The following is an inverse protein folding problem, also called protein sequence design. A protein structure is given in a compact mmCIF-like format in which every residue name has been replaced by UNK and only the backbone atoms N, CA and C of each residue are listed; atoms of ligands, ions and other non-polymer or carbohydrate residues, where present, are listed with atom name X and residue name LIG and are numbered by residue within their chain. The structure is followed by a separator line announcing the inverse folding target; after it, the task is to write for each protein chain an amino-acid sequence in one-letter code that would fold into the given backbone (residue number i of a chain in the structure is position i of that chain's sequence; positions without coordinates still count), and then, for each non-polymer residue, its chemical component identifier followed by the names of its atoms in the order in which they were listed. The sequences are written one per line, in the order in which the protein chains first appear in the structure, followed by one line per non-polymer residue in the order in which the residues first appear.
data_IF_441730677665
#
_entry.id   IF_441730677665
#
_cell.length_a   1.000
_cell.length_b   1.000
_cell.length_c   1.000
_cell.angle_alpha   90.00
_cell.angle_beta   90.00
_cell.angle_gamma   90.00
#
_symmetry.space_group_name_H-M   'P 1'
#
loop_
_entity.id
_entity.type
_entity.pdbx_description
1 polymer ?
#
# COMPACT_ATOMS: atom_id res chain seq x y z
N UNK A 1 5.94 11.87 -10.26
CA UNK A 1 5.11 10.55 -10.67
C UNK A 1 6.34 9.50 -9.91
N UNK A 2 6.58 8.78 -9.28
CA UNK A 2 7.59 8.07 -8.75
C UNK A 2 8.77 7.32 -10.01
N UNK A 3 9.88 7.24 -9.76
CA UNK A 3 10.56 6.81 -10.96
C UNK A 3 11.01 4.70 -10.66
N UNK A 4 11.04 4.50 -12.01
CA UNK A 4 11.39 2.97 -11.72
C UNK A 4 12.15 2.27 -10.38
N UNK A 5 12.24 1.58 -9.19
CA UNK A 5 12.60 1.26 -8.18
C UNK A 5 12.88 2.87 -7.00
N UNK A 6 12.11 3.39 -7.23
CA UNK A 6 12.03 4.58 -6.47
C UNK A 6 12.12 4.04 -4.76
N UNK A 7 12.52 4.08 -3.86
CA UNK A 7 12.11 3.25 -2.46
C UNK A 7 12.02 4.90 -1.63
N UNK A 8 10.77 4.32 -0.80
CA UNK A 8 10.16 4.79 0.20
C UNK A 8 10.24 4.40 2.08
N UNK A 9 11.28 4.29 2.71
CA UNK A 9 11.36 3.92 3.93
C UNK A 9 10.64 4.85 4.90
N UNK A 10 9.62 3.95 5.71
CA UNK A 10 9.28 4.72 7.34
C UNK A 10 9.78 3.76 8.42
N UNK A 11 9.06 4.64 9.74
CA UNK A 11 9.19 3.77 10.80
C UNK A 11 8.70 4.76 11.84
N UNK A 12 7.59 4.16 12.83
CA UNK A 12 6.90 4.51 13.82
C UNK A 12 7.12 3.93 14.86
N UNK A 13 7.73 4.59 16.30
CA UNK A 13 7.89 3.82 17.42
C UNK A 13 6.62 4.17 18.16
N UNK A 14 6.68 3.80 19.12
CA UNK A 14 5.93 3.59 20.08
C UNK A 14 6.27 2.64 21.58
N UNK A 15 6.11 3.18 22.47
CA UNK A 15 6.45 2.57 23.90
C UNK A 15 5.43 1.46 23.66
N UNK A 16 4.31 1.49 23.83
CA UNK A 16 3.13 0.46 24.02
C UNK A 16 3.05 -0.41 22.69
N UNK A 17 3.23 0.11 21.96
CA UNK A 17 2.77 -0.59 20.61
C UNK A 17 4.17 -1.11 20.10
N UNK A 18 5.57 -0.73 20.19
CA UNK A 18 6.42 -1.36 19.77
C UNK A 18 6.66 -0.73 18.63
N UNK A 19 7.85 -0.98 17.87
CA UNK A 19 8.37 -0.36 16.61
C UNK A 19 7.67 -0.95 14.80
N UNK A 20 6.24 -0.20 14.39
CA UNK A 20 6.22 -0.72 13.33
C UNK A 20 6.85 -0.01 11.72
N UNK A 21 7.22 -1.04 10.60
CA UNK A 21 8.12 -0.29 9.79
C UNK A 21 7.57 -0.62 8.62
N UNK A 22 7.74 0.00 7.69
CA UNK A 22 7.42 0.55 6.12
C UNK A 22 8.52 0.38 5.27
N UNK A 23 8.45 0.00 3.62
CA UNK A 23 9.07 -0.24 2.58
C UNK A 23 8.12 0.09 2.00
N UNK A 24 8.18 1.11 0.84
CA UNK A 24 7.53 0.86 -0.33
C UNK A 24 8.46 1.38 -1.61
N UNK A 25 8.10 0.84 -2.80
CA UNK A 25 8.57 0.67 -3.89
C UNK A 25 8.14 0.82 -5.16
N UNK A 26 8.68 1.55 -6.11
CA UNK A 26 8.23 1.86 -7.44
C UNK A 26 8.32 0.84 -8.67
N UNK A 27 7.71 -0.14 -8.29
CA UNK A 27 7.88 -1.71 -9.13
C UNK A 27 7.86 -1.51 -10.33
N UNK A 28 6.72 -0.70 -11.08
CA UNK A 28 7.10 -0.76 -11.99
C UNK A 28 6.92 0.80 -12.87
N UNK A 29 6.69 1.43 -13.85
CA UNK A 29 6.79 2.67 -14.47
C UNK A 29 5.62 2.70 -15.43
N UNK A 30 5.57 1.95 -16.21
CA UNK A 30 4.72 1.83 -17.41
C UNK A 30 3.74 0.66 -17.54
N UNK A 31 2.59 -0.20 -17.04
CA UNK A 31 2.06 1.04 -16.09
C UNK A 31 2.54 1.37 -14.72
N UNK A 32 2.39 2.63 -14.15
CA UNK A 32 3.19 2.93 -12.70
C UNK A 32 2.24 2.18 -11.85
N UNK A 33 3.04 1.32 -11.04
CA UNK A 33 2.42 0.50 -9.96
C UNK A 33 3.42 0.70 -8.47
N UNK A 34 2.92 0.91 -7.31
CA UNK A 34 3.85 0.81 -6.00
C UNK A 34 3.83 -0.30 -5.18
N UNK A 35 4.58 -0.87 -4.94
CA UNK A 35 3.75 -2.36 -3.75
C UNK A 35 4.40 -1.72 -2.79
N UNK A 36 4.31 -2.20 -1.58
CA UNK A 36 4.18 -1.52 0.00
C UNK A 36 4.10 -2.99 0.72
N UNK A 37 5.13 -3.32 2.20
CA UNK A 37 5.17 -4.00 2.81
C UNK A 37 5.19 -2.89 3.97
N UNK A 38 4.17 -3.16 5.45
CA UNK A 38 3.96 -2.59 6.68
C UNK A 38 4.03 -3.75 7.25
N UNK A 39 4.76 -3.51 8.68
CA UNK A 39 5.26 -4.72 9.80
C UNK A 39 5.47 -4.41 11.17
N UNK A 40 5.09 -4.86 12.24
CA UNK A 40 5.16 -4.86 13.35
C UNK A 40 5.06 -6.41 14.47
N UNK A 41 6.54 -6.46 14.28
CA UNK A 41 7.11 -7.83 14.96
C UNK A 41 6.44 -8.10 16.19
N UNK A 42 6.04 -6.85 17.12
CA UNK A 42 5.91 -7.47 18.82
C UNK A 42 4.19 -7.74 18.57
N UNK A 43 3.76 -7.43 17.39
CA UNK A 43 2.35 -7.43 18.07
C UNK A 43 1.73 -8.59 16.36
N UNK A 44 3.03 -9.38 16.00
CA UNK A 44 2.75 -9.78 14.69
C UNK A 44 2.00 -9.56 13.73
N UNK A 45 1.76 -8.07 13.50
CA UNK A 45 0.84 -7.88 12.32
C UNK A 45 1.91 -6.93 11.05
N UNK A 46 0.71 -7.61 9.98
CA UNK A 46 1.59 -6.98 8.49
C UNK A 46 0.49 -6.91 7.53
N UNK A 47 0.96 -6.25 6.66
CA UNK A 47 0.13 -5.47 5.69
C UNK A 47 0.71 -5.67 4.42
N UNK A 48 0.88 -6.40 3.74
CA UNK A 48 1.65 -5.74 2.27
C UNK A 48 0.18 -5.80 0.85
N UNK A 49 0.83 -5.03 0.06
CA UNK A 49 -0.26 -4.60 -0.81
C UNK A 49 0.43 -3.79 -2.43
N UNK A 50 -0.20 -3.89 -3.29
CA UNK A 50 0.17 -3.01 -4.52
C UNK A 50 -0.78 -2.00 -4.71
N UNK A 51 -0.71 -0.69 -5.73
CA UNK A 51 -1.64 -0.38 -6.17
C UNK A 51 -1.38 -0.06 -7.98
N UNK A 52 -1.87 0.40 -9.03
CA UNK A 52 -2.16 0.40 -9.92
C UNK A 52 -2.91 1.85 -10.46
N UNK A 53 -2.31 3.19 -10.77
CA UNK A 53 -3.70 4.06 -11.19
C UNK A 53 -3.49 4.44 -12.70
N UNK A 54 -5.02 3.87 -13.27
CA UNK A 54 -5.28 4.30 -14.74
C UNK A 54 -6.60 5.21 -14.58
N UNK A 55 -5.82 6.44 -15.18
CA UNK A 55 -6.33 7.57 -15.06
C UNK A 55 -6.97 8.27 -16.29
N UNK A 56 -8.56 8.78 -16.51
CA UNK A 56 -9.33 9.08 -17.63
C UNK A 56 -9.67 10.48 -17.37
N UNK A 57 -9.42 11.64 -18.26
CA UNK A 57 -10.00 12.66 -18.30
C UNK A 57 -11.36 13.30 -19.02
N UNK A 58 -12.29 13.64 -19.05
CA UNK A 58 -13.41 13.53 -19.30
C UNK A 58 -14.31 14.85 -19.00
N UNK A 59 -13.82 15.93 -18.70
CA UNK A 59 -14.32 17.05 -17.84
C UNK A 59 -14.39 16.71 -16.10
N UNK A 60 -14.02 15.45 -15.88
CA UNK A 60 -13.67 15.51 -14.37
C UNK A 60 -12.18 14.27 -14.46
N UNK A 61 -12.05 14.28 -13.68
CA UNK A 61 -10.69 13.06 -13.72
C UNK A 61 -11.30 11.90 -12.77
N UNK A 62 -11.63 10.55 -13.42
CA UNK A 62 -11.59 9.31 -13.00
C UNK A 62 -10.11 8.70 -12.55
N UNK A 63 -9.83 8.36 -11.47
CA UNK A 63 -8.90 7.28 -11.18
C UNK A 63 -9.22 6.20 -10.58
N UNK A 64 -8.96 4.58 -11.38
CA UNK A 64 -9.23 3.42 -11.86
C UNK A 64 -7.78 2.91 -11.07
N UNK A 65 -8.22 2.61 -9.54
CA UNK A 65 -7.04 2.03 -8.67
C UNK A 65 -7.75 0.11 -9.15
N UNK A 66 -6.49 -0.55 -9.42
CA UNK A 66 -6.47 -1.53 -9.24
C UNK A 66 -5.34 -2.50 -8.26
N UNK A 67 -5.79 -3.10 -7.64
CA UNK A 67 -5.11 -3.63 -6.88
C UNK A 67 -5.69 -3.82 -5.35
N UNK A 68 -5.18 -4.14 -4.29
CA UNK A 68 -5.07 -4.97 -2.97
C UNK A 68 -3.79 -4.81 -1.60
N UNK A 69 -4.87 -4.64 -0.25
CA UNK A 69 -3.60 -5.04 0.18
C UNK A 69 -4.20 -6.64 1.61
N UNK A 70 -3.47 -7.39 1.69
CA UNK A 70 -3.46 -7.95 2.52
C UNK A 70 -3.47 -8.01 4.01
N UNK A 71 -3.88 -7.44 5.10
CA UNK A 71 -3.88 -7.70 6.41
C UNK A 71 -3.83 -9.06 7.04
N UNK A 72 -2.61 -9.40 7.35
CA UNK A 72 -2.54 -10.49 8.38
C UNK A 72 -2.19 -10.43 9.71
N UNK A 73 -2.80 -11.22 10.72
CA UNK A 73 -2.89 -11.03 12.73
C UNK A 73 -2.08 -12.44 12.96
N UNK A 74 -0.80 -12.42 13.35
CA UNK A 74 -0.21 -13.91 13.84
C UNK A 74 -0.96 -14.29 14.63
N UNK A 75 -1.44 -13.68 15.54
CA UNK A 75 -2.28 -14.11 16.82
C UNK A 75 -3.24 -14.68 16.39
N UNK A 76 -4.12 -14.66 15.36
CA UNK A 76 -5.37 -15.47 15.14
C UNK A 76 -5.43 -16.17 13.87
N UNK A 77 -4.12 -15.93 12.97
CA UNK A 77 -3.48 -16.82 11.52
C UNK A 77 -5.04 -16.57 10.67
N UNK A 78 -4.77 -15.03 10.80
CA UNK A 78 -6.19 -14.54 9.58
C UNK A 78 -5.60 -13.44 8.76
N UNK A 79 -6.28 -14.24 7.32
CA UNK A 79 -5.79 -12.83 6.42
C UNK A 79 -7.81 -11.86 6.16
N UNK A 80 -6.76 -10.79 5.83
CA UNK A 80 -7.74 -9.85 5.61
C UNK A 80 -7.81 -9.15 4.25
N UNK A 81 -8.81 -9.39 3.47
CA UNK A 81 -8.59 -8.86 1.39
C UNK A 81 -8.66 -7.64 1.86
N UNK A 82 -8.18 -6.53 1.25
CA UNK A 82 -8.75 -5.00 1.50
C UNK A 82 -8.54 -4.73 -0.29
N UNK A 83 -9.64 -4.62 -0.61
CA UNK A 83 -9.80 -3.77 -1.98
C UNK A 83 -9.40 -2.20 -1.90
N UNK A 84 -8.66 -1.38 -2.74
CA UNK A 84 -8.39 -0.09 -3.22
C UNK A 84 -9.36 0.45 -3.77
N UNK A 85 -10.63 1.28 -3.50
CA UNK A 85 -11.70 1.75 -4.21
C UNK A 85 -11.39 3.15 -5.30
N UNK A 86 -12.37 3.40 -6.41
CA UNK A 86 -11.94 4.06 -7.51
C UNK A 86 -12.28 5.41 -6.94
N UNK A 87 -11.53 6.30 -7.02
CA UNK A 87 -11.30 7.99 -7.05
C UNK A 87 -12.08 8.73 -8.04
N UNK A 88 -13.13 9.87 -7.72
CA UNK A 88 -12.75 11.06 -8.73
C UNK A 88 -13.03 12.22 -8.31
N UNK A 89 -12.49 13.05 -8.91
CA UNK A 89 -12.05 14.50 -8.38
C UNK A 89 -13.23 15.52 -9.59
N UNK A 90 -14.45 16.25 -9.08
CA UNK A 90 -15.15 16.83 -9.52
C UNK A 90 -14.16 18.32 -10.04
#
# INVERSE_FOLDING_TARGET
NAFLGELFMGRWEDEELGETRLVSEQVSHHPPITACYIWNDKHGVRAEGFTEQEITFSGSVSIKQKGYAMLHIDKYNEDYLMPVPNVKIK
#
